data_IF_389606361514
#
_entry.id   IF_389606361514
#
_cell.length_a   1.000
_cell.length_b   1.000
_cell.length_c   1.000
_cell.angle_alpha   90.00
_cell.angle_beta   90.00
_cell.angle_gamma   90.00
#
_symmetry.space_group_name_H-M   'P 1'
#
loop_
_entity.id
_entity.type
_entity.pdbx_description
1 polymer ?
#
# COMPACT_ATOMS: atom_id res chain seq x y z
N UNK A 1 16.47 19.63 3.93
CA UNK A 1 16.18 17.99 3.23
C UNK A 1 14.92 17.64 4.22
N UNK A 2 13.86 17.07 3.85
CA UNK A 2 13.44 16.44 4.74
C UNK A 2 13.62 15.47 5.55
N UNK A 3 13.01 15.51 7.17
CA UNK A 3 13.37 14.44 7.72
C UNK A 3 12.96 12.91 7.55
N UNK A 4 13.93 11.72 7.46
CA UNK A 4 13.44 10.79 6.92
C UNK A 4 13.09 10.24 8.86
N UNK A 5 12.22 9.78 9.00
CA UNK A 5 11.56 9.15 10.28
C UNK A 5 11.37 7.69 10.46
N UNK A 6 12.09 7.16 11.15
CA UNK A 6 12.24 5.67 11.87
C UNK A 6 10.97 5.13 12.27
N UNK A 7 10.43 4.33 11.24
CA UNK A 7 9.25 3.62 11.64
C UNK A 7 9.21 2.25 12.66
N UNK A 8 8.99 2.27 13.78
CA UNK A 8 9.34 1.24 14.69
C UNK A 8 8.41 0.96 14.52
N UNK A 9 8.59 -1.12 14.84
CA UNK A 9 8.04 -2.57 14.85
C UNK A 9 6.02 -2.40 15.73
N UNK A 10 6.16 -1.21 16.21
CA UNK A 10 4.76 -1.16 16.93
C UNK A 10 4.27 -0.02 16.48
N UNK A 11 4.61 0.82 15.47
CA UNK A 11 3.47 1.62 14.13
C UNK A 11 2.86 1.21 13.86
N UNK A 12 1.87 1.51 13.47
CA UNK A 12 0.44 0.97 12.64
C UNK A 12 1.18 2.06 11.22
N UNK A 13 0.65 1.24 9.99
CA UNK A 13 0.28 1.73 8.72
C UNK A 13 -0.82 1.14 8.49
N UNK A 14 -1.15 2.85 7.42
CA UNK A 14 -2.56 1.98 6.91
C UNK A 14 -2.51 2.27 4.91
N UNK A 15 -2.90 1.15 4.67
CA UNK A 15 -3.05 0.92 3.35
C UNK A 15 -4.27 1.17 2.47
N UNK A 16 -4.16 3.13 1.81
CA UNK A 16 -5.24 2.95 0.73
C UNK A 16 -6.03 1.73 -0.23
N UNK A 17 -7.39 1.65 -0.18
CA UNK A 17 -8.10 0.69 -1.29
C UNK A 17 -8.79 1.39 -1.92
N UNK A 18 -8.58 0.83 -3.51
CA UNK A 18 -8.97 1.63 -4.04
C UNK A 18 -9.87 0.37 -5.40
N UNK A 19 -10.68 0.64 -5.83
CA UNK A 19 -11.56 -0.55 -6.63
C UNK A 19 -11.06 -0.11 -7.64
N UNK A 20 -10.70 -1.47 -8.15
CA UNK A 20 -9.58 -1.36 -10.36
C UNK A 20 -10.65 -0.79 -10.95
N UNK A 21 -10.19 -0.30 -12.14
CA UNK A 21 -11.19 0.25 -13.28
C UNK A 21 -11.64 -0.19 -14.19
N UNK A 22 -11.41 -1.37 -13.70
CA UNK A 22 -12.17 -2.74 -14.97
C UNK A 22 -12.83 -3.73 -14.42
N UNK A 23 -13.29 -3.95 -12.78
CA UNK A 23 -14.11 -5.06 -11.90
C UNK A 23 -15.13 -4.65 -11.77
N UNK A 24 -15.91 -4.98 -11.64
CA UNK A 24 -17.57 -4.55 -10.62
C UNK A 24 -17.72 -4.63 -9.18
N UNK A 25 -18.53 -4.63 -8.92
CA UNK A 25 -18.92 -4.82 -7.03
C UNK A 25 -18.71 -6.09 -6.52
N UNK A 26 -17.81 -6.42 -6.26
CA UNK A 26 -16.88 -7.85 -6.06
C UNK A 26 -16.21 -7.28 -4.91
N UNK A 27 -15.96 -8.16 -3.73
CA UNK A 27 -15.00 -7.57 -2.50
C UNK A 27 -13.32 -8.03 -2.54
N UNK A 28 -13.33 -8.50 -3.35
CA UNK A 28 -11.22 -9.13 -3.90
C UNK A 28 -10.88 -8.83 -4.37
N UNK A 29 -11.52 -7.05 -4.99
CA UNK A 29 -9.99 -6.48 -5.03
C UNK A 29 -9.13 -5.96 -4.51
N UNK A 30 -8.96 -6.14 -3.28
CA UNK A 30 -8.16 -5.18 -2.11
C UNK A 30 -6.60 -5.67 -2.20
N UNK A 31 -6.43 -7.14 -2.60
CA UNK A 31 -4.94 -7.54 -3.02
C UNK A 31 -4.67 -8.01 -4.04
N UNK A 32 -5.48 -7.67 -5.56
CA UNK A 32 -4.71 -7.57 -6.62
C UNK A 32 -4.19 -6.64 -7.00
N UNK A 33 -4.19 -5.87 -6.63
CA UNK A 33 -3.12 -4.13 -7.16
C UNK A 33 -2.47 -4.24 -6.17
N UNK A 34 -1.93 -5.10 -4.90
CA UNK A 34 -0.60 -4.79 -3.95
C UNK A 34 1.02 -4.96 -5.13
N UNK A 35 1.94 -4.18 -4.78
CA UNK A 35 3.25 -3.75 -4.87
C UNK A 35 2.97 -3.32 -6.70
N UNK A 36 2.60 -2.53 -7.25
CA UNK A 36 2.18 -1.99 -8.60
C UNK A 36 3.39 -1.24 -8.56
N UNK A 37 4.40 -0.67 -7.81
CA UNK A 37 5.12 0.59 -8.33
C UNK A 37 6.56 0.10 -8.48
N UNK A 38 7.49 -0.13 -9.26
CA UNK A 38 8.88 -0.50 -9.51
C UNK A 38 9.51 0.73 -8.55
N UNK A 39 10.80 0.26 -7.87
CA UNK A 39 11.27 1.37 -6.93
C UNK A 39 12.91 0.56 -6.98
N UNK A 40 13.75 1.51 -6.41
CA UNK A 40 15.44 1.09 -7.14
C UNK A 40 15.78 -0.10 -5.68
N UNK A 41 14.76 -0.73 -5.08
CA UNK A 41 14.67 -1.50 -4.00
C UNK A 41 13.70 -2.58 -4.48
N UNK A 42 13.06 -3.11 -5.40
CA UNK A 42 12.14 -4.04 -5.94
C UNK A 42 10.56 -3.39 -5.94
N UNK A 43 9.74 -3.70 -5.35
CA UNK A 43 8.12 -3.83 -5.81
C UNK A 43 7.53 -3.18 -4.64
N UNK A 44 7.38 -1.74 -4.79
CA UNK A 44 6.61 -1.10 -3.46
C UNK A 44 5.27 -0.76 -3.59
N UNK A 45 4.50 -0.69 -2.17
CA UNK A 45 3.43 -0.07 -2.36
C UNK A 45 3.31 1.02 -0.83
N UNK A 46 2.49 1.57 -1.00
CA UNK A 46 1.97 2.98 -0.61
C UNK A 46 1.43 2.57 0.67
N UNK A 47 1.70 3.20 1.81
CA UNK A 47 0.91 2.94 2.74
C UNK A 47 0.99 4.55 3.23
N UNK A 48 0.12 4.89 4.34
CA UNK A 48 0.16 6.63 5.10
C UNK A 48 0.94 5.53 6.57
N UNK A 49 1.54 7.05 7.36
CA UNK A 49 2.44 6.32 8.67
C UNK A 49 1.09 7.20 9.81
N UNK A 50 0.45 6.44 10.47
CA UNK A 50 -0.19 6.45 11.77
C UNK A 50 0.61 7.38 12.51
N UNK A 51 1.60 7.39 12.42
CA UNK A 51 2.53 8.48 13.45
C UNK A 51 1.81 9.90 13.23
N UNK A 52 1.63 10.05 12.21
CA UNK A 52 2.25 11.19 10.99
C UNK A 52 0.13 11.26 11.17
N UNK A 53 -0.39 10.46 10.69
CA UNK A 53 -2.59 10.57 10.31
C UNK A 53 -2.60 9.92 11.28
N UNK A 54 -3.01 10.12 12.44
CA UNK A 54 -3.66 8.60 13.78
C UNK A 54 -4.90 8.73 13.80
N UNK A 55 -5.14 9.44 12.79
CA UNK A 55 -7.19 8.58 12.72
C UNK A 55 -7.32 8.02 11.58
N UNK A 56 -8.66 7.90 11.68
CA UNK A 56 -8.71 7.50 10.48
C UNK A 56 -9.84 7.86 9.29
N UNK A 57 -10.09 9.02 10.05
CA UNK A 57 -11.11 10.50 9.32
C UNK A 57 -9.64 11.09 8.01
N UNK A 58 -8.11 11.59 9.10
CA UNK A 58 -7.22 11.94 8.23
C UNK A 58 -6.92 10.65 6.72
N UNK A 59 -7.01 9.34 7.49
CA UNK A 59 -6.51 8.43 6.38
C UNK A 59 -7.24 8.25 5.11
N UNK A 60 -8.90 8.20 5.47
CA UNK A 60 -10.11 8.47 4.68
C UNK A 60 -9.53 10.11 3.69
N UNK A 61 -9.62 10.89 4.47
CA UNK A 61 -9.53 12.19 3.88
C UNK A 61 -8.14 12.43 2.58
N UNK A 62 -6.97 11.76 2.90
CA UNK A 62 -5.45 11.59 1.75
C UNK A 62 -6.60 10.69 1.19
N UNK A 63 -7.02 9.80 0.96
CA UNK A 63 -7.38 8.71 0.81
C UNK A 63 -8.85 9.34 -0.82
N UNK A 64 -9.43 10.30 -0.27
CA UNK A 64 -10.20 10.84 -1.18
C UNK A 64 -9.49 11.92 -1.95
N UNK A 65 -8.85 12.44 -1.65
CA UNK A 65 -7.53 13.51 -2.47
C UNK A 65 -6.94 12.96 -3.28
N UNK A 66 -5.97 12.30 -3.00
CA UNK A 66 -5.64 11.03 -4.18
C UNK A 66 -6.53 10.71 -5.31
N UNK A 67 -8.22 10.05 -4.71
CA UNK A 67 -9.12 9.87 -5.74
C UNK A 67 -9.64 10.89 -6.76
N UNK A 68 -9.32 12.18 -5.94
CA UNK A 68 -10.13 13.39 -6.99
C UNK A 68 -8.71 13.53 -8.06
N UNK A 69 -7.13 13.77 -7.66
CA UNK A 69 -6.08 13.91 -8.47
C UNK A 69 -5.94 12.63 -9.58
N UNK A 70 -6.48 11.55 -9.18
CA UNK A 70 -6.26 10.31 -9.87
C UNK A 70 -7.42 10.54 -11.19
N UNK A 71 -8.52 10.97 -10.71
CA UNK A 71 -9.76 10.73 -11.63
C UNK A 71 -9.36 11.94 -12.77
N UNK A 72 -9.26 13.36 -12.01
CA UNK A 72 -8.73 14.08 -13.25
C UNK A 72 -7.78 13.71 -14.04
N UNK A 73 -6.62 13.33 -13.42
CA UNK A 73 -5.31 13.04 -14.58
C UNK A 73 -6.33 11.75 -15.48
N UNK A 74 -7.32 10.73 -15.07
CA UNK A 74 -7.80 9.72 -16.11
C UNK A 74 -9.22 10.29 -16.96
N UNK A 75 -9.80 11.50 -16.38
CA UNK A 75 -10.78 12.26 -17.22
C UNK A 75 -10.17 13.05 -18.42
N UNK A 76 -9.10 12.90 -18.54
CA UNK A 76 -8.38 13.56 -19.33
C UNK A 76 -7.85 12.79 -20.52
N UNK A 77 -7.78 11.24 -20.13
CA UNK A 77 -7.78 10.14 -20.76
C UNK A 77 -9.17 8.90 -21.16
N UNK A 78 -10.21 10.13 -20.94
CA UNK A 78 -11.24 9.63 -21.39
C UNK A 78 -12.04 8.29 -20.52
N UNK A 79 -11.48 8.31 -19.30
CA UNK A 79 -11.23 7.22 -18.11
C UNK A 79 -12.43 8.01 -16.78
N UNK A 80 -13.26 7.02 -16.67
CA UNK A 80 -13.46 7.27 -15.01
C UNK A 80 -12.57 7.18 -14.19
N UNK A 81 -11.49 6.79 -13.92
CA UNK A 81 -10.52 6.90 -12.59
C UNK A 81 -11.10 5.89 -11.86
N UNK A 82 -9.98 5.59 -10.67
CA UNK A 82 -10.18 4.71 -9.39
C UNK A 82 -11.33 5.00 -8.53
N UNK A 83 -12.06 4.51 -7.77
CA UNK A 83 -12.55 4.62 -6.63
C UNK A 83 -12.01 4.22 -5.60
N UNK A 84 -12.22 5.35 -4.52
CA UNK A 84 -11.43 4.85 -3.24
C UNK A 84 -12.54 3.99 -2.24
N UNK A 85 -12.28 3.22 -1.56
CA UNK A 85 -13.03 2.19 -0.77
C UNK A 85 -12.77 1.94 0.75
N UNK A 86 -11.70 2.93 0.92
CA UNK A 86 -11.24 2.55 2.65
C UNK A 86 -9.71 2.73 2.71
N UNK A 87 -9.68 1.86 3.90
CA UNK A 87 -8.20 1.96 4.38
C UNK A 87 -8.03 0.08 5.25
N UNK A 88 -7.00 -0.40 5.13
CA UNK A 88 -6.57 -1.23 5.84
C UNK A 88 -5.55 -1.17 6.76
N UNK A 89 -4.88 -1.51 8.28
CA UNK A 89 -4.18 -1.26 8.52
C UNK A 89 -3.25 -2.49 9.21
N UNK A 90 -1.89 -2.79 9.60
CA UNK A 90 -1.04 -3.22 9.71
C UNK A 90 -0.63 -2.44 11.10
N UNK A 91 0.60 -3.32 11.37
CA UNK A 91 1.70 -3.51 12.25
C UNK A 91 2.94 -3.28 11.37
N UNK A 92 4.09 -2.59 11.77
CA UNK A 92 5.18 -2.55 10.62
C UNK A 92 5.98 -3.97 11.02
N UNK A 93 6.20 -4.18 12.53
CA UNK A 93 6.08 -5.29 12.87
C UNK A 93 5.88 -6.73 12.26
N UNK A 94 4.55 -6.77 11.97
CA UNK A 94 3.75 -7.58 11.74
C UNK A 94 3.96 -7.73 10.22
N UNK A 95 4.14 -6.62 9.34
CA UNK A 95 4.85 -6.68 8.14
C UNK A 95 6.57 -7.43 8.35
N UNK A 96 7.40 -6.76 8.80
CA UNK A 96 8.60 -7.13 8.45
C UNK A 96 8.89 -8.12 9.09
N UNK A 97 8.11 -8.89 9.78
CA UNK A 97 8.36 -10.34 10.41
C UNK A 97 7.52 -11.41 9.33
N UNK A 98 7.18 -11.02 8.21
CA UNK A 98 6.64 -11.93 7.11
C UNK A 98 8.49 -12.38 6.42
N UNK A 99 8.20 -13.52 5.76
CA UNK A 99 8.86 -14.18 4.73
C UNK A 99 8.25 -15.30 4.09
N UNK A 100 8.17 -15.03 2.54
CA UNK A 100 8.05 -15.50 1.51
C UNK A 100 8.64 -16.81 1.58
N UNK A 101 7.95 -18.05 0.71
CA UNK A 101 8.72 -19.33 0.65
C UNK A 101 9.72 -19.58 0.56
N UNK A 102 10.39 -18.45 -0.96
CA UNK A 102 11.50 -18.39 -0.94
C UNK A 102 12.46 -17.50 -0.61
N UNK A 103 12.06 -16.75 0.90
CA UNK A 103 13.00 -16.04 1.85
C UNK A 103 12.86 -14.17 1.11
N UNK A 104 11.86 -14.18 0.74
CA UNK A 104 11.45 -13.03 0.18
C UNK A 104 11.26 -11.50 0.85
N UNK A 105 11.72 -10.83 1.44
CA UNK A 105 11.53 -10.08 2.69
C UNK A 105 10.95 -8.91 2.85
N UNK A 106 10.26 -8.35 3.59
CA UNK A 106 9.61 -7.16 3.79
C UNK A 106 10.34 -5.70 4.53
N UNK A 107 10.61 -4.63 4.20
CA UNK A 107 10.97 -3.38 4.96
C UNK A 107 9.21 -2.43 5.09
N UNK A 108 9.46 -1.26 5.63
CA UNK A 108 8.71 -0.49 5.87
C UNK A 108 9.44 1.28 6.02
N UNK A 109 9.49 1.90 5.34
CA UNK A 109 10.81 3.09 4.86
C UNK A 109 9.59 4.22 4.88
N UNK A 110 10.09 5.17 5.44
CA UNK A 110 9.11 6.88 5.31
C UNK A 110 9.84 7.27 4.24
N UNK A 111 8.99 7.84 3.28
CA UNK A 111 9.01 8.35 1.73
C UNK A 111 9.13 9.78 1.74
N UNK A 112 9.55 10.76 2.66
CA UNK A 112 8.92 12.21 3.03
C UNK A 112 9.13 12.86 1.80
N UNK A 113 9.53 12.57 0.51
CA UNK A 113 9.67 13.15 -0.58
C UNK A 113 8.09 13.33 -1.32
N UNK A 114 6.89 12.40 -0.79
CA UNK A 114 5.82 11.90 -1.31
C UNK A 114 4.70 12.91 -0.46
N UNK A 115 5.43 12.88 1.09
CA UNK A 115 4.59 13.73 2.13
C UNK A 115 4.91 13.12 3.29
N UNK A 116 4.87 13.94 4.42
CA UNK A 116 5.21 13.36 5.78
C UNK A 116 4.36 12.32 6.38
N UNK A 117 3.26 12.28 5.61
CA UNK A 117 2.49 10.81 6.48
C UNK A 117 2.97 9.41 5.34
N UNK A 118 3.14 9.83 3.85
CA UNK A 118 3.66 8.32 3.13
C UNK A 118 5.17 7.90 3.40
N UNK A 119 4.72 6.49 3.17
CA UNK A 119 5.63 5.60 3.31
C UNK A 119 5.03 4.54 2.50
N UNK A 120 6.63 3.53 2.47
CA UNK A 120 6.66 2.43 1.24
C UNK A 120 6.78 0.91 2.32
N UNK A 121 5.83 0.07 2.08
CA UNK A 121 6.56 -0.91 2.50
C UNK A 121 7.33 -1.94 0.76
N UNK A 122 8.15 -2.60 0.88
CA UNK A 122 8.91 -3.28 0.06
C UNK A 122 9.52 -3.94 -0.09
N UNK A 123 9.63 -5.38 -1.19
CA UNK A 123 9.77 -6.56 -1.21
C UNK A 123 11.21 -6.56 -1.59
N UNK A 124 12.49 -6.82 -0.52
CA UNK A 124 13.54 -7.42 -0.16
C UNK A 124 13.75 -8.64 -0.67
N UNK A 125 14.12 -8.67 -2.10
CA UNK A 125 14.36 -10.04 -2.58
C UNK A 125 15.30 -11.14 -1.89
N UNK A 126 14.86 -12.26 -2.21
CA UNK A 126 16.23 -13.20 -1.75
C UNK A 126 17.12 -13.42 -2.35
N UNK A 127 18.63 -14.09 -1.56
CA UNK A 127 19.57 -14.28 -2.15
C UNK A 127 20.01 -14.96 -3.58
N UNK A 128 20.22 -14.05 -4.48
CA UNK A 128 20.21 -14.84 -5.92
C UNK A 128 19.50 -14.62 -6.95
N UNK A 129 18.26 -14.24 -6.06
CA UNK A 129 17.15 -13.82 -6.64
C UNK A 129 17.18 -12.11 -7.78
N UNK A 130 17.19 -11.89 -9.01
CA UNK A 130 17.29 -10.64 -9.77
C UNK A 130 15.84 -9.69 -9.90
N UNK A 131 14.84 -10.74 -9.95
CA UNK A 131 13.10 -10.00 -9.47
C UNK A 131 12.28 -11.40 -9.00
N UNK A 132 11.18 -11.07 -8.62
CA UNK A 132 9.95 -11.87 -8.24
C UNK A 132 9.71 -12.60 -9.70
N UNK A 133 8.87 -14.18 -9.64
CA UNK A 133 8.55 -15.01 -10.67
C UNK A 133 7.68 -14.65 -10.19
N UNK A 134 6.21 -15.13 -11.38
CA UNK A 134 5.10 -15.10 -11.16
C UNK A 134 4.77 -15.87 -9.83
N UNK A 135 4.95 -17.09 -9.30
CA UNK A 135 4.51 -17.74 -7.94
C UNK A 135 5.18 -16.79 -6.91
N UNK A 136 6.60 -16.10 -6.90
CA UNK A 136 6.43 -15.46 -5.69
C UNK A 136 5.55 -14.20 -5.56
N UNK A 137 5.10 -13.39 -6.58
CA UNK A 137 4.26 -12.59 -6.64
C UNK A 137 3.10 -13.04 -5.68
N UNK A 138 2.41 -13.98 -5.78
CA UNK A 138 1.38 -14.33 -5.47
C UNK A 138 1.48 -15.18 -4.26
N UNK A 139 2.57 -15.69 -3.46
CA UNK A 139 3.30 -16.01 -2.49
C UNK A 139 3.20 -14.70 -1.56
N UNK A 140 3.84 -13.70 -2.18
CA UNK A 140 3.62 -12.28 -1.47
C UNK A 140 2.58 -11.67 -1.24
N UNK A 141 1.73 -11.77 -2.13
CA UNK A 141 0.30 -11.25 -1.89
C UNK A 141 -0.93 -11.85 -0.75
N UNK A 142 -0.41 -13.38 -1.24
CA UNK A 142 -0.75 -14.08 -0.10
C UNK A 142 -0.36 -13.41 1.45
N UNK A 143 1.01 -13.48 1.92
CA UNK A 143 1.39 -13.08 3.23
C UNK A 143 1.11 -11.23 3.56
N UNK A 144 0.97 -10.51 2.43
CA UNK A 144 0.06 -9.05 2.62
C UNK A 144 -0.99 -9.49 2.77
N UNK A 145 -1.86 -10.32 2.60
CA UNK A 145 -3.25 -10.28 2.56
C UNK A 145 -3.88 -10.52 3.82
N UNK A 146 -2.49 -11.67 4.63
CA UNK A 146 -2.64 -11.86 5.65
C UNK A 146 -1.93 -11.39 6.99
N UNK A 147 -0.94 -10.14 6.80
CA UNK A 147 -0.63 -9.28 8.31
C UNK A 147 -1.74 -8.06 7.67
N UNK A 148 -2.42 -7.63 7.08
CA UNK A 148 -3.54 -6.13 6.93
C UNK A 148 -4.70 -6.99 7.75
N UNK A 149 -5.47 -6.03 8.14
CA UNK A 149 -6.25 -6.37 8.99
C UNK A 149 -8.15 -6.00 7.87
N UNK A 150 -9.12 -6.24 8.62
CA UNK A 150 -10.20 -5.76 7.98
C UNK A 150 -10.35 -4.40 7.16
N UNK A 151 -11.35 -4.27 5.90
CA UNK A 151 -11.20 -3.29 5.67
C UNK A 151 -12.36 -1.88 6.65
N UNK A 152 -11.61 -0.68 6.32
CA UNK A 152 -12.36 0.07 7.13
C UNK A 152 -13.38 1.01 6.14
N UNK A 153 -14.07 0.76 5.88
CA UNK A 153 -15.18 0.92 4.58
C UNK A 153 -15.13 3.45 4.65
N UNK A 154 -14.75 3.50 3.56
CA UNK A 154 -15.38 4.88 3.17
C UNK A 154 -15.86 4.84 1.69
N UNK A 155 -16.68 5.90 2.21
CA UNK A 155 -17.45 6.90 0.88
C UNK A 155 -16.81 8.18 0.74
N UNK A 156 -16.53 8.36 -0.28
CA UNK A 156 -15.93 9.75 -0.38
C UNK A 156 -17.36 10.76 -0.76
N UNK A 157 -17.53 12.00 -0.22
CA UNK A 157 -18.25 12.51 -0.40
C UNK A 157 -18.89 12.71 -2.04
#
# INVERSE_FOLDING_TARGET
MPTIRTIDDADTVSRHVYAPRMLGAADEFVWHEIFQFPSDRGMAESVALRMVVPSDADVHRLGCEKQDKDRERERAKGRPGPTYRGCTDALAGGIRGQSSTRGHRFSVTHEPAEGDWHGHVTVLLAAGCGKLSKSDKDDVRELMAGVFGPLKPHACP
#
